data_IF_023584262066
#
_entry.id   IF_023584262066
#
_cell.length_a   1.000
_cell.length_b   1.000
_cell.length_c   1.000
_cell.angle_alpha   90.00
_cell.angle_beta   90.00
_cell.angle_gamma   90.00
#
_symmetry.space_group_name_H-M   'P 1'
#
loop_
_entity.id
_entity.type
_entity.pdbx_description
1 polymer ?
#
# COMPACT_ATOMS: atom_id res chain seq x y z
N UNK A 1 10.48 12.83 -49.00
CA UNK A 1 11.16 14.03 -47.51
C UNK A 1 11.16 12.53 -46.88
N UNK A 2 12.35 12.12 -46.32
CA UNK A 2 12.87 10.73 -45.35
C UNK A 2 12.95 11.66 -43.56
N UNK A 3 12.38 10.68 -42.94
CA UNK A 3 12.57 11.20 -41.76
C UNK A 3 13.47 9.84 -41.05
N UNK A 4 14.71 10.61 -40.88
CA UNK A 4 15.91 9.33 -40.05
C UNK A 4 15.60 9.40 -38.62
N UNK A 5 15.76 8.57 -38.52
CA UNK A 5 15.54 7.92 -36.97
C UNK A 5 16.93 8.40 -35.83
N UNK A 6 16.17 8.85 -34.88
CA UNK A 6 17.27 9.07 -33.43
C UNK A 6 16.41 8.36 -32.54
N UNK A 7 17.01 7.73 -31.50
CA UNK A 7 18.42 6.99 -30.97
C UNK A 7 18.71 6.96 -29.66
N UNK A 8 18.01 6.16 -28.98
CA UNK A 8 17.93 5.73 -27.33
C UNK A 8 19.57 5.56 -27.34
N UNK A 9 20.17 5.99 -26.33
CA UNK A 9 20.32 5.22 -24.85
C UNK A 9 20.30 5.22 -23.88
N UNK A 10 19.69 4.98 -22.44
CA UNK A 10 20.36 5.01 -21.23
C UNK A 10 19.46 4.19 -20.40
N UNK A 11 19.31 2.74 -20.38
CA UNK A 11 19.34 1.73 -18.89
C UNK A 11 20.14 0.30 -19.09
N UNK A 12 21.43 0.57 -18.98
CA UNK A 12 22.66 -0.69 -19.01
C UNK A 12 23.44 -0.04 -17.34
N UNK A 13 23.01 0.37 -16.42
CA UNK A 13 23.83 0.79 -15.17
C UNK A 13 23.01 0.66 -14.05
N UNK A 14 22.65 -0.62 -13.94
CA UNK A 14 22.71 -1.05 -12.27
C UNK A 14 22.61 -2.93 -12.59
N UNK A 15 23.39 -3.72 -11.63
CA UNK A 15 23.45 -4.73 -11.85
C UNK A 15 24.94 -5.23 -12.47
N UNK A 16 26.08 -4.63 -11.99
CA UNK A 16 27.73 -5.62 -12.07
C UNK A 16 28.01 -5.73 -10.67
N UNK A 17 27.94 -7.06 -10.29
CA UNK A 17 28.39 -7.89 -9.53
C UNK A 17 28.53 -9.79 -9.89
N UNK A 18 29.78 -9.11 -9.77
CA UNK A 18 30.65 -10.99 -10.59
C UNK A 18 30.39 -11.96 -9.92
N UNK A 19 29.66 -12.80 -11.15
CA UNK A 19 29.72 -14.39 -10.82
C UNK A 19 30.61 -15.32 -11.73
N UNK A 20 31.80 -15.68 -11.80
CA UNK A 20 31.97 -16.58 -13.10
C UNK A 20 30.91 -18.18 -12.17
N UNK A 21 30.93 -18.81 -14.13
CA UNK A 21 31.20 -19.83 -13.81
C UNK A 21 30.69 -20.45 -15.64
N UNK A 22 31.56 -21.62 -15.83
CA UNK A 22 31.81 -22.30 -17.00
C UNK A 22 30.77 -22.29 -17.73
N UNK A 23 31.26 -23.11 -19.47
CA UNK A 23 30.76 -23.13 -19.89
C UNK A 23 30.27 -24.39 -20.48
N UNK A 24 29.21 -25.10 -20.79
CA UNK A 24 29.11 -26.09 -21.70
C UNK A 24 28.26 -25.95 -22.97
N UNK A 25 28.27 -27.03 -23.65
CA UNK A 25 27.92 -26.68 -25.36
C UNK A 25 26.36 -27.37 -25.20
N UNK A 26 25.75 -26.24 -26.61
CA UNK A 26 24.54 -26.12 -26.85
C UNK A 26 24.58 -27.36 -27.84
N UNK A 27 23.68 -28.41 -27.93
CA UNK A 27 23.10 -29.49 -28.74
C UNK A 27 22.00 -28.92 -29.74
N UNK A 28 22.05 -29.29 -31.47
CA UNK A 28 21.17 -28.47 -31.90
C UNK A 28 19.43 -29.55 -31.72
N UNK A 29 18.56 -28.79 -31.22
CA UNK A 29 17.13 -28.78 -31.37
C UNK A 29 16.74 -29.78 -33.19
N UNK A 30 16.40 -30.84 -32.99
CA UNK A 30 15.23 -30.95 -34.05
C UNK A 30 14.13 -30.55 -34.17
N UNK A 31 13.94 -30.09 -35.29
CA UNK A 31 12.26 -29.26 -35.66
C UNK A 31 11.56 -30.98 -35.81
N UNK A 32 10.72 -31.28 -35.18
CA UNK A 32 9.50 -31.95 -35.34
C UNK A 32 8.26 -30.93 -35.86
N UNK A 33 7.99 -30.82 -37.11
CA UNK A 33 7.08 -30.59 -37.89
C UNK A 33 5.72 -31.19 -37.27
N UNK A 34 4.83 -31.29 -36.31
CA UNK A 34 3.60 -31.68 -35.83
C UNK A 34 2.80 -30.56 -36.11
N UNK A 35 1.61 -30.79 -37.03
CA UNK A 35 0.00 -29.99 -37.18
C UNK A 35 -0.26 -30.86 -35.75
N UNK A 36 -0.19 -29.60 -34.77
CA UNK A 36 -1.17 -29.67 -33.59
C UNK A 36 -2.38 -28.92 -33.21
N UNK A 37 -2.86 -29.20 -33.72
CA UNK A 37 -4.21 -28.12 -33.12
C UNK A 37 -4.59 -27.18 -31.76
N UNK A 38 -4.91 -26.00 -31.91
CA UNK A 38 -4.66 -25.48 -30.11
C UNK A 38 -5.77 -26.11 -29.62
N UNK A 39 -5.47 -27.12 -28.89
CA UNK A 39 -6.60 -27.60 -28.04
C UNK A 39 -6.75 -26.56 -26.97
N UNK A 40 -7.38 -25.54 -26.81
CA UNK A 40 -7.54 -24.91 -25.24
C UNK A 40 -7.54 -25.64 -24.16
N UNK A 41 -6.92 -25.38 -22.88
CA UNK A 41 -7.33 -26.08 -21.95
C UNK A 41 -8.57 -26.58 -21.60
N UNK A 42 -8.59 -27.66 -21.22
CA UNK A 42 -10.20 -28.04 -20.87
C UNK A 42 -9.71 -27.29 -19.46
N UNK A 43 -10.94 -26.34 -18.92
CA UNK A 43 -10.73 -26.74 -17.34
C UNK A 43 -11.45 -26.97 -16.58
N UNK A 44 -10.78 -27.99 -15.68
CA UNK A 44 -11.23 -29.28 -14.88
C UNK A 44 -11.98 -28.54 -13.76
N UNK A 45 -13.40 -27.76 -13.88
CA UNK A 45 -14.35 -27.55 -12.90
C UNK A 45 -14.69 -28.99 -11.94
N UNK A 46 -14.29 -28.98 -10.85
CA UNK A 46 -15.03 -29.99 -9.91
C UNK A 46 -16.27 -29.83 -9.39
N UNK A 47 -16.71 -30.78 -9.04
CA UNK A 47 -18.64 -30.33 -7.84
C UNK A 47 -18.30 -29.58 -6.92
N UNK A 48 -19.14 -29.32 -6.66
CA UNK A 48 -19.32 -28.70 -5.11
C UNK A 48 -18.78 -29.71 -4.15
N UNK A 49 -18.02 -28.60 -2.90
CA UNK A 49 -18.15 -30.03 -2.27
C UNK A 49 -18.93 -30.71 -1.30
N UNK A 50 -19.32 -31.66 -0.57
CA UNK A 50 -20.64 -32.33 -0.56
C UNK A 50 -20.87 -31.29 1.36
N UNK A 51 -20.02 -30.89 1.54
CA UNK A 51 -20.68 -29.94 2.59
C UNK A 51 -19.25 -28.36 2.93
N UNK A 52 -19.46 -27.85 3.37
CA UNK A 52 -18.49 -26.96 3.91
C UNK A 52 -17.78 -26.81 4.88
N UNK A 53 -17.37 -27.98 5.45
CA UNK A 53 -16.36 -28.37 5.97
C UNK A 53 -14.90 -27.60 5.63
N UNK A 54 -14.48 -27.50 3.99
CA UNK A 54 -13.30 -26.81 4.40
C UNK A 54 -13.03 -24.88 4.10
N UNK A 55 -14.73 -24.40 4.31
CA UNK A 55 -14.81 -23.56 4.32
C UNK A 55 -14.46 -22.83 5.63
N UNK A 56 -13.43 -21.62 5.76
CA UNK A 56 -13.08 -21.04 7.00
C UNK A 56 -13.38 -19.42 6.93
N UNK A 57 -14.73 -18.84 7.62
CA UNK A 57 -15.68 -17.79 7.49
C UNK A 57 -14.39 -16.27 7.94
N UNK A 58 -14.00 -15.77 7.15
CA UNK A 58 -13.95 -14.32 7.41
C UNK A 58 -14.54 -13.04 8.71
N UNK A 59 -13.71 -12.87 9.31
CA UNK A 59 -14.32 -12.23 10.22
C UNK A 59 -14.91 -10.59 9.94
N UNK A 60 -15.61 -10.16 10.68
CA UNK A 60 -16.29 -9.22 10.70
C UNK A 60 -15.07 -8.15 11.36
N UNK A 61 -14.86 -6.56 11.15
CA UNK A 61 -13.77 -5.75 12.06
C UNK A 61 -14.63 -4.59 12.36
N UNK A 62 -14.77 -4.59 13.69
CA UNK A 62 -15.64 -3.02 14.33
C UNK A 62 -14.86 -1.80 14.05
N UNK A 63 -15.56 -0.82 14.62
CA UNK A 63 -15.25 0.29 14.79
C UNK A 63 -14.68 0.21 16.23
N UNK A 64 -13.28 1.06 16.43
CA UNK A 64 -12.36 0.65 17.71
C UNK A 64 -13.54 1.37 18.55
N UNK A 65 -13.68 0.57 19.35
CA UNK A 65 -14.86 0.89 20.85
C UNK A 65 -13.58 1.50 22.09
N UNK A 66 -14.07 2.25 22.80
CA UNK A 66 -13.12 2.69 24.25
C UNK A 66 -12.72 1.67 24.78
N UNK A 67 -13.71 0.70 25.35
CA UNK A 67 -13.24 -0.52 26.17
C UNK A 67 -11.91 -1.27 25.50
N UNK A 68 -12.13 -1.44 24.08
CA UNK A 68 -11.18 -1.91 23.21
C UNK A 68 -9.66 -0.90 23.15
N UNK A 69 -9.72 0.23 22.99
CA UNK A 69 -8.67 0.69 22.84
C UNK A 69 -8.02 1.15 23.87
N UNK A 70 -8.84 0.94 25.09
CA UNK A 70 -7.76 1.29 26.83
C UNK A 70 -7.32 -0.36 27.13
N UNK A 71 -7.98 -1.32 26.50
CA UNK A 71 -7.34 -2.76 26.92
C UNK A 71 -6.23 -3.04 26.11
N UNK A 72 -6.15 -2.41 24.78
CA UNK A 72 -4.95 -2.50 23.83
C UNK A 72 -3.92 -1.64 24.18
N UNK A 73 -3.90 -0.81 24.92
CA UNK A 73 -3.11 0.37 25.72
C UNK A 73 -2.84 -0.49 27.12
N UNK A 74 -3.62 -1.13 28.02
CA UNK A 74 -3.12 -1.95 29.16
C UNK A 74 -2.03 -2.92 28.47
N UNK A 75 -2.63 -3.79 27.93
CA UNK A 75 -1.73 -5.23 27.38
C UNK A 75 -0.24 -4.67 26.75
N UNK A 76 0.01 -3.43 26.76
CA UNK A 76 1.41 -2.83 25.90
C UNK A 76 1.13 -3.17 24.00
N UNK A 77 -0.25 -3.49 23.97
CA UNK A 77 0.10 -3.86 22.63
C UNK A 77 -0.21 -2.74 21.62
N UNK A 78 -0.54 -1.58 22.03
CA UNK A 78 -0.97 -0.34 21.53
C UNK A 78 0.35 0.41 21.24
N UNK A 79 1.44 0.25 21.88
CA UNK A 79 2.55 0.99 21.59
C UNK A 79 3.55 -0.41 20.82
N UNK A 80 3.41 -1.33 20.28
CA UNK A 80 3.82 -2.38 19.17
C UNK A 80 3.60 -1.62 17.87
N UNK A 81 4.02 -2.37 17.00
CA UNK A 81 3.86 -1.86 15.47
C UNK A 81 2.50 -2.42 14.74
N UNK A 82 1.69 -1.49 14.29
CA UNK A 82 0.50 -1.08 13.39
C UNK A 82 0.89 -1.27 12.63
N UNK A 83 0.23 -1.63 11.34
CA UNK A 83 -0.26 -0.66 10.02
C UNK A 83 -1.39 -0.26 9.41
N UNK A 84 -1.59 0.37 9.10
CA UNK A 84 -2.92 0.92 8.68
C UNK A 84 -2.93 0.89 7.01
N UNK A 85 -3.92 -0.32 6.34
CA UNK A 85 -4.56 -0.55 4.88
C UNK A 85 -5.42 0.29 4.34
N UNK A 86 -5.64 0.47 3.16
CA UNK A 86 -6.83 0.68 2.57
C UNK A 86 -8.05 -0.23 2.37
N UNK A 87 -9.20 -0.08 3.29
CA UNK A 87 -10.03 -0.82 3.17
C UNK A 87 -11.14 -0.74 2.20
N UNK A 88 -10.92 -1.87 0.73
CA UNK A 88 -11.30 -1.60 -0.18
C UNK A 88 -13.12 -2.36 -0.21
N UNK A 89 -13.90 -1.10 -0.04
CA UNK A 89 -15.42 -1.39 -0.76
C UNK A 89 -15.63 -2.55 -1.45
N UNK A 90 -15.81 -4.06 -1.75
CA UNK A 90 -16.25 -4.74 -2.75
C UNK A 90 -17.47 -5.58 -1.83
N UNK A 91 -16.71 -7.06 -2.43
CA UNK A 91 -17.08 -8.09 -1.80
C UNK A 91 -16.58 -9.17 -1.30
N UNK A 92 -16.19 -9.50 0.01
CA UNK A 92 -15.66 -10.15 0.62
C UNK A 92 -15.14 -11.23 -0.12
N UNK A 93 -13.94 -12.05 -0.49
CA UNK A 93 -13.69 -13.35 -1.26
C UNK A 93 -12.60 -13.87 -0.78
N UNK A 94 -12.88 -15.23 -0.78
CA UNK A 94 -11.48 -16.40 -0.61
C UNK A 94 -11.24 -17.30 -1.42
N UNK A 95 -9.80 -17.34 -1.94
CA UNK A 95 -9.58 -18.31 -2.95
C UNK A 95 -8.56 -19.53 -1.99
N UNK A 96 -9.31 -20.55 -2.36
CA UNK A 96 -8.77 -22.07 -1.35
C UNK A 96 -7.86 -22.55 -2.58
N UNK A 97 -6.35 -23.16 -1.75
CA UNK A 97 -6.28 -24.48 -2.17
C UNK A 97 -6.12 -25.63 -1.52
N UNK A 98 -6.98 -26.72 -1.60
CA UNK A 98 -6.83 -27.82 -0.68
C UNK A 98 -6.01 -29.08 -0.98
N UNK A 99 -5.62 -29.60 0.35
CA UNK A 99 -5.12 -31.04 -0.12
C UNK A 99 -5.59 -31.81 0.45
N UNK A 100 -5.72 -33.15 -0.68
CA UNK A 100 -6.64 -34.04 -1.19
C UNK A 100 -5.84 -35.50 -1.13
N UNK A 101 -4.86 -35.28 -0.39
CA UNK A 101 -3.01 -36.17 -0.66
C UNK A 101 -2.87 -35.81 -1.58
N UNK A 102 -3.00 -36.75 -2.68
CA UNK A 102 -2.19 -36.60 -3.66
C UNK A 102 -2.77 -35.84 -5.18
N UNK A 103 -3.55 -34.78 -4.57
CA UNK A 103 -4.12 -34.13 -5.58
C UNK A 103 -4.51 -32.77 -4.44
N UNK A 104 -4.72 -31.80 -5.42
CA UNK A 104 -5.09 -30.22 -4.51
C UNK A 104 -5.49 -29.84 -5.71
N UNK A 105 -7.42 -29.18 -4.62
CA UNK A 105 -8.21 -28.74 -5.43
C UNK A 105 -7.81 -27.04 -5.21
N UNK A 106 -9.03 -26.12 -6.50
CA UNK A 106 -8.77 -24.93 -6.19
C UNK A 106 -10.52 -24.82 -5.66
N UNK A 107 -10.87 -23.69 -4.50
CA UNK A 107 -12.06 -23.55 -4.63
C UNK A 107 -12.09 -21.78 -4.15
N UNK A 108 -13.28 -21.68 -4.49
CA UNK A 108 -13.54 -19.66 -4.14
C UNK A 108 -14.80 -19.90 -3.50
N UNK A 109 -14.51 -18.59 -2.55
CA UNK A 109 -15.82 -18.35 -1.48
C UNK A 109 -15.92 -17.13 -1.34
N UNK A 110 -17.24 -17.05 -1.13
CA UNK A 110 -17.91 -15.42 -0.72
C UNK A 110 -18.19 -15.41 0.91
N UNK A 111 -18.61 -14.55 1.35
CA UNK A 111 -18.74 -14.21 3.14
C UNK A 111 -19.50 -15.05 3.17
N UNK A 112 -20.55 -16.11 2.64
CA UNK A 112 -21.44 -17.18 3.12
C UNK A 112 -20.91 -18.38 3.35
N UNK A 113 -20.00 -18.95 2.33
CA UNK A 113 -19.52 -20.16 1.88
C UNK A 113 -18.55 -20.26 0.55
N UNK A 114 -17.69 -21.27 0.47
CA UNK A 114 -17.78 -22.08 -0.90
C UNK A 114 -18.87 -22.11 -1.75
N UNK A 115 -18.44 -21.44 -3.02
CA UNK A 115 -19.28 -21.50 -4.10
C UNK A 115 -19.49 -22.49 -4.97
N UNK A 116 -20.85 -22.45 -5.34
CA UNK A 116 -20.99 -23.88 -6.71
C UNK A 116 -19.32 -23.22 -7.85
N UNK A 117 -19.58 -24.05 -8.66
CA UNK A 117 -18.72 -23.43 -9.91
C UNK A 117 -19.48 -22.97 -10.99
N UNK A 118 -20.70 -23.14 -10.60
CA UNK A 118 -22.08 -22.50 -11.84
C UNK A 118 -22.73 -21.59 -11.04
N UNK A 119 -22.32 -20.78 -9.98
CA UNK A 119 -23.01 -19.89 -9.53
C UNK A 119 -22.53 -18.84 -9.61
N UNK A 120 -22.70 -17.97 -10.38
CA UNK A 120 -22.55 -16.42 -10.79
C UNK A 120 -22.45 -15.72 -10.05
N UNK A 121 -21.65 -14.74 -9.24
CA UNK A 121 -20.70 -14.35 -8.05
C UNK A 121 -20.13 -13.04 -9.09
N UNK A 122 -20.73 -12.14 -9.35
CA UNK A 122 -20.45 -11.04 -9.72
C UNK A 122 -19.07 -11.12 -11.04
N UNK A 123 -19.42 -12.01 -11.93
CA UNK A 123 -18.44 -12.39 -13.30
C UNK A 123 -17.17 -12.97 -12.42
N UNK A 124 -16.93 -13.14 -11.71
CA UNK A 124 -15.35 -13.87 -10.94
C UNK A 124 -14.69 -14.64 -11.52
N UNK A 125 -15.28 -15.47 -12.87
CA UNK A 125 -15.27 -16.73 -13.27
C UNK A 125 -14.02 -15.93 -14.26
N UNK A 126 -13.96 -14.71 -14.72
CA UNK A 126 -12.70 -14.08 -15.76
C UNK A 126 -11.29 -14.05 -14.97
N UNK A 127 -11.68 -14.35 -13.72
CA UNK A 127 -10.35 -14.13 -13.14
C UNK A 127 -9.73 -15.31 -12.57
N UNK A 128 -10.52 -16.32 -12.44
CA UNK A 128 -10.03 -18.24 -12.10
C UNK A 128 -8.98 -18.73 -12.56
N UNK A 129 -8.28 -18.20 -14.18
CA UNK A 129 -6.83 -18.94 -14.50
C UNK A 129 -5.86 -18.12 -13.49
N UNK A 130 -6.36 -16.97 -13.49
CA UNK A 130 -4.97 -15.84 -12.66
C UNK A 130 -4.91 -16.77 -11.16
N UNK A 131 -6.29 -16.57 -10.50
CA UNK A 131 -6.35 -16.94 -8.84
C UNK A 131 -5.64 -18.35 -8.99
N UNK A 132 -6.00 -19.51 -9.93
CA UNK A 132 -5.37 -20.55 -9.98
C UNK A 132 -4.04 -20.51 -10.01
N UNK A 133 -3.57 -19.97 -11.20
CA UNK A 133 -1.82 -19.45 -10.91
C UNK A 133 -1.38 -19.15 -9.84
N UNK A 134 -1.73 -17.97 -9.33
CA UNK A 134 -1.41 -17.49 -8.12
C UNK A 134 -1.45 -17.99 -7.05
N UNK A 135 -2.44 -18.48 -6.32
CA UNK A 135 -3.00 -19.89 -5.82
C UNK A 135 -1.68 -20.88 -5.41
N UNK A 136 -1.54 -21.18 -6.36
CA UNK A 136 -0.79 -22.74 -6.95
C UNK A 136 0.75 -22.01 -6.50
N UNK A 137 1.52 -20.99 -6.97
CA UNK A 137 2.24 -20.17 -6.82
C UNK A 137 3.09 -19.66 -5.23
N UNK A 138 1.99 -19.17 -4.47
CA UNK A 138 1.34 -18.94 -2.88
C UNK A 138 1.78 -20.21 -2.30
N UNK A 139 1.48 -21.43 -2.67
CA UNK A 139 1.69 -22.39 -2.05
C UNK A 139 2.88 -22.84 -1.98
N UNK A 140 3.64 -23.15 -3.16
CA UNK A 140 4.87 -23.47 -3.25
C UNK A 140 5.93 -22.38 -2.43
N UNK A 141 5.42 -21.65 -2.76
CA UNK A 141 6.70 -20.41 -1.83
C UNK A 141 6.47 -20.74 -0.65
N UNK A 142 5.10 -20.69 -0.16
CA UNK A 142 5.13 -21.15 1.43
C UNK A 142 5.99 -22.37 1.92
N UNK A 143 5.31 -23.66 0.90
CA UNK A 143 6.46 -25.24 1.55
C UNK A 143 7.64 -24.98 1.29
N UNK A 144 8.12 -23.94 0.50
CA UNK A 144 9.73 -23.53 -0.21
C UNK A 144 10.21 -22.93 1.45
N UNK A 145 9.57 -21.86 1.89
CA UNK A 145 9.79 -20.96 3.00
C UNK A 145 9.91 -21.85 4.33
N UNK A 146 9.01 -22.16 4.28
CA UNK A 146 9.00 -23.32 5.71
C UNK A 146 9.52 -24.61 5.94
N UNK A 147 9.76 -24.80 4.44
CA UNK A 147 9.84 -26.62 4.92
C UNK A 147 8.76 -27.47 5.08
N UNK A 148 7.87 -26.91 4.49
CA UNK A 148 6.53 -27.86 4.25
C UNK A 148 6.57 -28.59 3.04
N UNK A 149 6.15 -30.50 3.44
CA UNK A 149 6.00 -31.10 2.60
C UNK A 149 4.39 -30.95 1.68
N UNK A 150 3.59 -30.74 2.94
CA UNK A 150 1.86 -30.19 2.30
C UNK A 150 1.62 -29.31 3.06
N UNK A 151 0.77 -28.70 2.80
CA UNK A 151 -0.22 -27.84 3.06
C UNK A 151 -1.69 -28.34 3.03
N UNK A 152 -2.45 -28.60 4.21
CA UNK A 152 -3.38 -29.20 4.16
C UNK A 152 -4.42 -28.17 3.53
N UNK A 153 -4.91 -27.16 3.97
CA UNK A 153 -5.29 -25.98 3.50
C UNK A 153 -4.98 -24.59 3.72
N UNK A 154 -4.66 -23.76 2.38
CA UNK A 154 -4.33 -22.64 2.19
C UNK A 154 -5.54 -21.76 1.79
N UNK A 155 -5.70 -20.37 2.44
CA UNK A 155 -6.45 -19.39 2.68
C UNK A 155 -5.96 -18.01 2.10
N UNK A 156 -6.09 -17.85 0.47
CA UNK A 156 -5.79 -16.11 0.69
C UNK A 156 -7.40 -15.69 0.61
N UNK A 157 -7.35 -14.56 1.43
CA UNK A 157 -8.87 -13.44 1.65
C UNK A 157 -8.05 -12.07 1.00
N UNK A 158 -9.50 -12.04 0.41
CA UNK A 158 -9.38 -10.20 0.11
C UNK A 158 -10.57 -10.10 -0.38
N UNK A 159 -10.94 -8.92 -1.27
CA UNK A 159 -11.80 -8.00 -1.63
C UNK A 159 -12.28 -8.32 -2.92
N UNK A 160 -12.99 -8.92 -3.92
CA UNK A 160 -13.50 -8.80 -4.89
C UNK A 160 -14.08 -7.49 -5.79
N UNK A 161 -13.31 -6.86 -6.53
CA UNK A 161 -13.67 -5.11 -6.51
C UNK A 161 -13.78 -4.90 -7.80
N UNK A 162 -14.14 -3.32 -8.42
CA UNK A 162 -14.27 -2.63 -9.57
C UNK A 162 -15.41 -3.58 -10.41
N UNK A 163 -15.53 -3.55 -11.50
CA UNK A 163 -15.92 -3.55 -12.77
C UNK A 163 -16.82 -1.96 -12.80
N UNK A 164 -16.90 -1.00 -12.45
CA UNK A 164 -17.88 0.36 -12.32
C UNK A 164 -16.33 1.45 -12.03
N UNK A 165 -15.94 2.11 -13.08
CA UNK A 165 -15.78 3.10 -12.97
C UNK A 165 -16.25 4.23 -14.03
N UNK A 166 -16.93 5.66 -13.16
CA UNK A 166 -17.55 6.42 -14.41
C UNK A 166 -17.29 7.58 -14.86
N UNK A 167 -16.03 7.43 -15.60
CA UNK A 167 -15.19 8.59 -16.19
C UNK A 167 -15.81 8.60 -17.90
N UNK A 168 -16.27 9.60 -18.25
CA UNK A 168 -16.39 9.58 -19.34
C UNK A 168 -15.36 9.24 -20.68
N UNK A 169 -14.04 9.19 -20.33
CA UNK A 169 -13.20 8.64 -21.14
C UNK A 169 -12.51 7.56 -20.74
N UNK A 170 -13.36 6.95 -19.59
CA UNK A 170 -13.08 5.38 -19.46
C UNK A 170 -14.12 4.48 -19.86
N UNK A 171 -14.36 3.30 -20.68
CA UNK A 171 -15.03 2.65 -20.99
C UNK A 171 -15.30 1.75 -20.51
N UNK A 172 -16.69 1.43 -20.56
CA UNK A 172 -16.82 0.19 -19.18
C UNK A 172 -15.96 -1.40 -20.06
N UNK A 173 -15.68 -2.11 -18.97
CA UNK A 173 -15.61 -3.35 -19.81
C UNK A 173 -16.26 -4.54 -21.01
N UNK A 174 -15.74 -4.23 -21.95
CA UNK A 174 -16.00 -5.46 -22.59
C UNK A 174 -15.72 -7.00 -22.90
N UNK A 175 -14.84 -7.22 -21.52
CA UNK A 175 -14.67 -8.95 -21.12
C UNK A 175 -16.30 -9.45 -20.50
N UNK A 176 -16.24 -10.41 -20.94
CA UNK A 176 -17.66 -11.85 -20.75
C UNK A 176 -17.13 -12.73 -20.00
N UNK A 177 -17.64 -12.85 -18.84
CA UNK A 177 -16.99 -14.27 -18.26
C UNK A 177 -17.78 -15.12 -18.96
N UNK A 178 -17.36 -16.50 -18.48
CA UNK A 178 -17.90 -18.11 -19.24
C UNK A 178 -18.10 -19.28 -17.69
N UNK A 179 -18.99 -19.41 -17.26
CA UNK A 179 -19.11 -20.30 -16.16
C UNK A 179 -18.84 -22.05 -17.05
N UNK A 180 -18.53 -22.78 -16.11
CA UNK A 180 -18.62 -24.38 -16.29
C UNK A 180 -19.63 -24.61 -17.26
N UNK A 181 -20.64 -24.13 -16.79
CA UNK A 181 -21.87 -24.89 -17.88
C UNK A 181 -21.89 -24.26 -19.21
N UNK A 182 -21.27 -22.85 -19.88
CA UNK A 182 -21.10 -22.55 -20.77
C UNK A 182 -22.10 -21.20 -20.40
N UNK A 183 -22.25 -20.76 -19.71
CA UNK A 183 -23.38 -19.52 -19.34
C UNK A 183 -22.42 -18.27 -19.58
N UNK A 184 -22.09 -17.70 -20.46
CA UNK A 184 -22.16 -16.30 -20.37
C UNK A 184 -22.19 -14.52 -19.64
N UNK A 185 -21.56 -13.96 -19.45
CA UNK A 185 -21.91 -12.80 -18.43
C UNK A 185 -21.66 -11.65 -18.42
N UNK A 186 -21.83 -10.44 -19.13
CA UNK A 186 -20.90 -9.01 -19.66
C UNK A 186 -20.57 -8.64 -17.73
N UNK A 187 -18.68 -8.42 -17.98
CA UNK A 187 -18.31 -7.87 -16.97
C UNK A 187 -19.18 -5.90 -16.83
N UNK A 188 -19.13 -5.18 -17.83
CA UNK A 188 -19.83 -4.32 -18.02
C UNK A 188 -21.55 -4.37 -16.86
N UNK A 189 -22.01 -5.57 -17.05
CA UNK A 189 -23.35 -5.50 -16.46
C UNK A 189 -23.26 -5.67 -14.64
N UNK A 190 -22.13 -6.25 -14.56
CA UNK A 190 -21.67 -6.19 -13.24
C UNK A 190 -21.85 -5.25 -11.94
N UNK A 191 -22.05 -5.24 -10.88
CA UNK A 191 -22.42 -3.70 -10.04
C UNK A 191 -22.15 -4.78 -8.70
N UNK A 192 -21.01 -4.68 -8.09
CA UNK A 192 -20.49 -5.26 -6.68
C UNK A 192 -21.38 -4.46 -6.07
N UNK A 193 -21.40 -2.85 -5.83
CA UNK A 193 -21.40 -1.67 -5.22
C UNK A 193 -21.91 -1.07 -5.68
N UNK A 194 -23.25 -0.06 -4.98
CA UNK A 194 -23.96 0.82 -5.41
C UNK A 194 -23.64 2.34 -5.54
N UNK A 195 -22.93 2.61 -4.87
CA UNK A 195 -22.68 3.73 -3.99
C UNK A 195 -21.55 4.70 -5.11
N UNK A 196 -21.86 5.99 -4.81
CA UNK A 196 -21.02 6.49 -6.15
C UNK A 196 -19.35 6.53 -5.76
N UNK A 197 -18.89 6.70 -4.72
CA UNK A 197 -17.63 6.25 -4.00
C UNK A 197 -17.33 5.09 -2.87
N UNK A 198 -16.38 4.95 -2.69
CA UNK A 198 -15.41 4.55 -3.91
C UNK A 198 -15.63 3.77 -5.43
N UNK A 199 -14.91 4.15 -6.58
CA UNK A 199 -14.63 4.02 -8.03
C UNK A 199 -13.63 3.97 -8.37
N UNK A 200 -13.08 2.52 -8.62
CA UNK A 200 -11.71 1.80 -8.74
C UNK A 200 -11.31 1.49 -10.29
N UNK A 201 -12.20 0.70 -10.78
CA UNK A 201 -12.15 0.33 -12.41
C UNK A 201 -13.08 -0.23 -12.86
N UNK A 202 -12.97 0.15 -14.37
CA UNK A 202 -13.94 -0.49 -15.29
C UNK A 202 -13.97 -2.27 -14.99
N UNK A 203 -12.57 -3.09 -14.81
CA UNK A 203 -12.47 -3.83 -14.99
C UNK A 203 -12.63 -4.48 -13.35
N UNK A 204 -12.83 -5.72 -12.88
CA UNK A 204 -13.21 -6.78 -11.90
C UNK A 204 -11.43 -7.03 -11.51
N UNK A 205 -11.11 -6.53 -10.14
CA UNK A 205 -9.90 -7.34 -9.58
C UNK A 205 -9.94 -8.11 -8.83
N UNK A 206 -9.43 -8.31 -7.39
CA UNK A 206 -8.88 -8.97 -6.32
C UNK A 206 -8.11 -8.46 -5.37
N UNK A 207 -8.04 -7.76 -4.50
CA UNK A 207 -7.52 -7.27 -3.16
C UNK A 207 -6.97 -8.23 -1.85
N UNK A 208 -6.06 -8.54 -2.24
CA UNK A 208 -5.54 -9.37 -1.26
C UNK A 208 -5.43 -8.64 0.62
N UNK A 209 -5.66 -9.24 1.11
CA UNK A 209 -5.69 -8.95 2.70
C UNK A 209 -5.13 -9.68 3.79
N UNK A 210 -5.39 -11.15 3.57
CA UNK A 210 -4.69 -11.75 4.32
C UNK A 210 -4.53 -13.16 4.10
N UNK A 211 -3.53 -13.76 4.45
CA UNK A 211 -2.84 -15.43 4.37
C UNK A 211 -3.16 -16.33 5.27
N UNK A 212 -3.92 -17.50 5.03
CA UNK A 212 -2.98 -18.46 6.69
C UNK A 212 -3.04 -19.69 5.81
N UNK A 213 -2.79 -20.50 6.66
CA UNK A 213 -2.40 -21.99 5.95
C UNK A 213 -2.52 -22.84 7.47
N UNK A 214 -3.07 -24.03 7.02
CA UNK A 214 -3.01 -25.19 7.78
C UNK A 214 -2.62 -26.21 7.90
N UNK A 215 -1.57 -26.70 7.91
CA UNK A 215 -0.29 -27.98 7.48
C UNK A 215 -1.71 -29.16 7.85
N UNK A 216 -2.03 -29.42 9.13
CA UNK A 216 -3.16 -30.66 8.56
C UNK A 216 -4.22 -30.82 8.21
N UNK A 217 -4.59 -28.99 7.88
CA UNK A 217 -5.77 -28.71 7.04
C UNK A 217 -7.19 -28.59 8.19
N UNK A 218 -6.82 -28.95 9.84
CA UNK A 218 -7.84 -28.44 10.16
C UNK A 218 -7.79 -27.06 10.77
N UNK A 219 -9.17 -26.58 11.44
CA UNK A 219 -9.27 -25.25 11.62
C UNK A 219 -8.77 -24.37 12.59
N UNK A 220 -8.23 -25.47 13.33
CA UNK A 220 -7.32 -25.19 14.89
C UNK A 220 -5.93 -24.81 14.53
N UNK A 221 -5.44 -25.18 13.79
CA UNK A 221 -4.53 -25.29 13.35
C UNK A 221 -3.86 -23.95 11.89
N UNK A 222 -4.84 -23.55 11.57
CA UNK A 222 -4.35 -22.04 11.44
C UNK A 222 -3.59 -21.04 11.38
N UNK A 223 -2.38 -21.12 10.59
CA UNK A 223 -1.32 -20.08 11.23
C UNK A 223 -1.56 -18.48 10.42
N UNK A 224 -2.15 -18.22 11.03
CA UNK A 224 -1.84 -16.60 10.01
C UNK A 224 -0.53 -15.54 9.70
N UNK A 225 -0.49 -15.48 8.38
CA UNK A 225 0.53 -14.64 7.92
C UNK A 225 0.67 -13.23 9.49
N UNK A 226 1.92 -13.04 9.54
CA UNK A 226 1.99 -11.41 9.87
C UNK A 226 1.87 -10.46 8.82
N UNK A 227 2.10 -9.21 8.72
CA UNK A 227 2.17 -8.52 7.75
C UNK A 227 3.25 -8.16 7.11
N UNK A 228 4.24 -8.43 7.57
CA UNK A 228 5.55 -8.35 7.08
C UNK A 228 5.62 -9.79 6.27
N UNK A 229 5.24 -10.84 5.97
CA UNK A 229 5.34 -12.23 5.59
C UNK A 229 4.12 -12.29 4.66
N UNK A 230 2.83 -11.50 4.92
CA UNK A 230 1.89 -11.50 4.00
C UNK A 230 2.56 -10.50 2.77
N UNK A 231 3.24 -9.07 3.47
CA UNK A 231 3.90 -8.06 1.86
C UNK A 231 4.56 -9.48 0.93
N UNK A 232 5.88 -10.15 1.83
CA UNK A 232 7.06 -10.59 1.34
C UNK A 232 6.13 -11.66 0.26
N UNK A 233 5.69 -12.46 0.65
CA UNK A 233 4.92 -13.53 0.06
C UNK A 233 3.90 -13.14 -1.12
N UNK A 234 3.12 -11.89 -1.06
CA UNK A 234 2.58 -11.55 -1.66
C UNK A 234 2.88 -11.05 -3.07
N UNK A 235 4.35 -9.74 -2.42
CA UNK A 235 4.80 -9.59 -3.54
C UNK A 235 5.57 -10.46 -4.64
N UNK A 236 5.88 -11.64 -4.15
CA UNK A 236 6.19 -12.43 -5.06
C UNK A 236 5.13 -13.47 -6.14
N UNK A 237 3.82 -12.90 -5.64
CA UNK A 237 2.88 -13.72 -6.18
C UNK A 237 2.91 -12.68 -7.81
N UNK A 238 2.81 -12.98 -9.07
CA UNK A 238 2.66 -12.50 -10.40
C UNK A 238 1.10 -11.51 -10.49
N UNK A 239 1.33 -10.57 -10.46
CA UNK A 239 -0.22 -9.86 -10.84
C UNK A 239 -1.18 -9.53 -9.64
N UNK A 240 -0.63 -9.96 -8.34
CA UNK A 240 -1.35 -10.24 -7.05
C UNK A 240 -1.56 -8.68 -6.40
N UNK A 241 -2.76 -8.02 -6.43
CA UNK A 241 -3.10 -6.67 -5.78
C UNK A 241 -3.47 -7.41 -4.50
N UNK A 242 -2.54 -6.21 -3.59
CA UNK A 242 -2.31 -6.76 -1.69
C UNK A 242 -2.31 -5.25 -1.62
N UNK A 243 -2.64 -5.41 0.18
CA UNK A 243 -3.28 -4.65 1.19
C UNK A 243 -1.31 -4.45 1.82
N UNK A 244 -1.33 -2.94 0.89
CA UNK A 244 -0.21 -2.19 1.74
C UNK A 244 -0.39 -1.02 2.14
N UNK A 245 0.73 -1.01 3.48
CA UNK A 245 0.53 -0.20 4.56
C UNK A 245 0.52 0.95 3.97
N UNK A 246 -0.61 2.16 4.36
CA UNK A 246 -0.33 3.76 3.92
C UNK A 246 0.17 3.90 5.49
N UNK A 247 0.00 3.80 6.49
CA UNK A 247 1.53 4.72 7.57
C UNK A 247 1.48 3.37 8.67
N UNK A 248 2.85 3.02 8.78
CA UNK A 248 3.10 2.22 9.85
C UNK A 248 3.61 2.82 10.96
N UNK A 249 3.73 2.17 12.27
CA UNK A 249 4.18 2.62 13.73
C UNK A 249 2.94 2.01 14.84
N UNK A 250 3.22 2.83 15.97
CA UNK A 250 2.09 2.53 16.88
C UNK A 250 1.01 2.43 16.69
N UNK A 251 -0.20 1.88 17.29
CA UNK A 251 -1.69 1.91 17.10
C UNK A 251 -2.18 3.21 17.06
N UNK A 252 -1.65 4.76 18.12
CA UNK A 252 -2.11 5.43 18.10
C UNK A 252 -1.70 6.17 16.72
N UNK A 253 -0.44 6.07 15.87
CA UNK A 253 -0.27 6.68 14.75
C UNK A 253 -0.80 6.02 13.59
N UNK A 254 -1.46 4.88 13.64
CA UNK A 254 -2.42 4.65 12.49
C UNK A 254 -3.51 5.10 12.81
N UNK A 255 -4.25 5.35 13.83
CA UNK A 255 -5.33 5.88 14.50
C UNK A 255 -5.72 7.27 13.97
N UNK A 256 -4.63 8.15 14.20
CA UNK A 256 -4.24 9.45 13.43
C UNK A 256 -4.28 9.74 11.92
N UNK A 257 -4.11 8.20 11.36
CA UNK A 257 -4.47 8.48 10.02
C UNK A 257 -5.95 9.10 9.35
N UNK A 258 -5.39 10.23 8.14
CA UNK A 258 -6.93 10.91 7.84
C UNK A 258 -7.73 10.51 6.86
N UNK A 259 -8.99 9.55 7.28
CA UNK A 259 -9.73 8.94 6.19
C UNK A 259 -10.82 9.92 5.84
N UNK A 260 -10.79 10.99 6.26
CA UNK A 260 -11.60 12.29 5.65
C UNK A 260 -11.29 12.64 4.30
N UNK A 261 -10.45 12.86 4.08
CA UNK A 261 -9.61 13.03 3.12
C UNK A 261 -8.91 12.05 2.28
N UNK A 262 -9.20 11.02 2.71
CA UNK A 262 -8.54 9.94 2.10
C UNK A 262 -8.73 9.39 0.59
N UNK A 263 -8.70 9.90 -0.29
CA UNK A 263 -8.50 9.59 -2.15
C UNK A 263 -8.09 8.41 -2.11
N UNK A 264 -8.85 6.96 -2.56
CA UNK A 264 -8.47 6.08 -3.08
C UNK A 264 -7.21 5.62 -4.28
N UNK A 265 -6.28 5.19 -3.66
CA UNK A 265 -5.11 4.81 -4.82
C UNK A 265 -5.52 4.00 -5.74
N UNK A 266 -6.07 3.14 -5.82
CA UNK A 266 -6.34 2.00 -6.60
C UNK A 266 -6.41 2.70 -7.98
N UNK A 267 -7.25 3.47 -8.70
CA UNK A 267 -7.47 3.95 -9.86
C UNK A 267 -6.55 4.35 -10.54
N UNK A 268 -5.41 5.04 -9.87
CA UNK A 268 -4.17 5.26 -10.42
C UNK A 268 -3.19 4.08 -10.71
N UNK A 269 -2.91 3.38 -9.32
CA UNK A 269 -2.69 2.19 -9.47
C UNK A 269 -2.86 1.14 -10.63
N UNK A 270 -4.16 1.27 -11.20
CA UNK A 270 -4.79 0.27 -12.19
C UNK A 270 -4.91 0.93 -13.39
N UNK A 271 -3.61 2.23 -13.81
CA UNK A 271 -3.82 2.99 -14.93
C UNK A 271 -5.01 4.01 -15.28
N UNK A 272 -5.82 4.56 -14.12
CA UNK A 272 -6.28 5.62 -14.36
C UNK A 272 -6.45 6.32 -13.72
N UNK A 273 -5.21 6.61 -13.35
CA UNK A 273 -4.35 7.92 -12.68
C UNK A 273 -4.93 9.64 -13.61
N UNK A 274 -4.47 9.29 -15.05
CA UNK A 274 -5.20 10.52 -15.71
C UNK A 274 -7.05 10.96 -15.80
N UNK A 275 -7.95 10.19 -15.51
CA UNK A 275 -9.04 10.01 -15.51
C UNK A 275 -9.81 10.37 -14.60
N UNK A 276 -9.27 11.22 -13.16
CA UNK A 276 -9.78 11.63 -11.84
C UNK A 276 -11.15 11.52 -11.60
N UNK A 277 -11.86 10.94 -10.62
CA UNK A 277 -13.40 10.89 -10.27
C UNK A 277 -13.40 12.01 -8.79
N UNK A 278 -14.02 13.30 -9.08
CA UNK A 278 -14.02 14.05 -8.17
C UNK A 278 -14.73 13.31 -6.91
N UNK A 279 -14.30 13.31 -5.87
CA UNK A 279 -14.77 13.24 -4.45
C UNK A 279 -14.82 11.63 -4.09
N UNK A 280 -14.02 10.94 -4.77
CA UNK A 280 -13.29 9.40 -5.18
C UNK A 280 -12.70 9.08 -3.67
N UNK A 281 -13.05 9.57 -2.91
CA UNK A 281 -12.84 8.71 -1.56
C UNK A 281 -12.72 7.59 -1.57
N UNK A 282 -11.92 7.37 -0.54
CA UNK A 282 -11.81 5.24 -0.08
C UNK A 282 -13.10 5.29 1.08
N UNK A 283 -13.06 3.80 1.53
CA UNK A 283 -14.02 3.93 2.23
C UNK A 283 -13.75 4.08 3.58
N UNK A 284 -12.33 3.83 3.95
CA UNK A 284 -11.44 4.44 5.43
C UNK A 284 -10.03 3.26 5.38
N UNK A 285 -9.86 2.64 6.28
CA UNK A 285 -8.64 2.07 6.55
C UNK A 285 -9.12 0.75 7.55
N UNK A 286 -8.26 -0.38 7.54
CA UNK A 286 -8.00 -1.44 8.35
C UNK A 286 -6.73 -1.37 9.33
N UNK A 287 -6.87 -1.23 10.22
CA UNK A 287 -5.79 -1.17 11.26
C UNK A 287 -5.60 -2.46 11.77
N UNK A 288 -4.12 -2.94 11.94
CA UNK A 288 -4.19 -4.18 12.37
C UNK A 288 -2.57 -4.01 12.69
N UNK A 289 -2.54 -5.28 13.92
CA UNK A 289 -1.38 -4.86 14.74
C UNK A 289 -0.58 -6.08 13.67
N UNK A 290 0.95 -5.56 13.53
CA UNK A 290 1.79 -6.74 12.50
C UNK A 290 2.25 -7.82 12.60
N UNK A 291 1.82 -8.52 13.73
CA UNK A 291 1.82 -9.74 14.45
C UNK A 291 0.66 -10.34 14.38
N UNK A 292 -0.52 -9.65 14.10
CA UNK A 292 -2.07 -10.07 14.29
C UNK A 292 -1.89 -12.24 14.09
N UNK A 293 -2.32 -12.86 14.94
CA UNK A 293 -2.57 -14.02 14.83
C UNK A 293 -1.22 -14.87 15.13
N UNK A 294 -0.23 -13.75 16.08
CA UNK A 294 1.18 -14.60 16.61
C UNK A 294 0.46 -15.16 18.28
N UNK A 295 0.65 -16.17 18.65
CA UNK A 295 0.30 -16.95 19.91
C UNK A 295 1.17 -15.60 21.07
N UNK A 296 2.15 -14.94 20.63
CA UNK A 296 2.38 -14.40 21.48
C UNK A 296 1.74 -12.93 21.88
N UNK A 297 0.80 -11.95 20.96
CA UNK A 297 -0.09 -11.30 20.77
C UNK A 297 -1.75 -11.50 21.05
N UNK A 298 -2.31 -12.96 20.50
CA UNK A 298 -3.61 -13.79 20.78
C UNK A 298 -3.43 -13.82 22.21
N UNK A 299 -2.61 -14.04 22.89
CA UNK A 299 -2.60 -14.62 24.54
C UNK A 299 -3.21 -13.55 25.68
N UNK A 300 -3.24 -12.33 24.75
CA UNK A 300 -3.85 -11.04 25.22
C UNK A 300 -4.97 -11.11 25.27
N UNK A 301 -6.08 -11.64 24.94
CA UNK A 301 -7.70 -11.82 24.25
C UNK A 301 -7.93 -10.73 24.20
N UNK A 302 -7.69 -10.13 23.24
CA UNK A 302 -7.56 -8.17 22.77
C UNK A 302 -7.77 -8.67 21.32
N UNK A 303 -8.95 -7.99 20.43
CA UNK A 303 -8.79 -8.24 18.75
C UNK A 303 -8.20 -7.69 18.34
N UNK A 304 -6.98 -7.13 17.64
CA UNK A 304 -6.15 -6.66 17.23
C UNK A 304 -6.13 -5.96 16.12
N UNK A 305 -7.15 -6.15 15.54
CA UNK A 305 -7.68 -5.70 13.93
C UNK A 305 -8.94 -4.79 14.20
N UNK A 306 -9.28 -3.05 13.59
CA UNK A 306 -10.35 -2.32 13.65
C UNK A 306 -10.02 -1.54 12.17
N UNK A 307 -11.33 -0.79 12.42
CA UNK A 307 -11.98 -0.54 10.50
C UNK A 307 -11.80 1.38 11.18
N UNK A 308 -11.84 2.05 10.53
CA UNK A 308 -11.93 3.66 10.03
C UNK A 308 -12.63 4.09 8.87
N UNK A 309 -13.69 4.55 8.96
CA UNK A 309 -14.56 4.66 7.44
C UNK A 309 -14.20 5.72 7.70
N UNK A 310 -14.44 7.25 6.72
CA UNK A 310 -14.83 8.10 6.20
C UNK A 310 -16.17 8.76 6.29
N UNK A 311 -16.66 10.12 6.99
CA UNK A 311 -18.26 10.09 7.55
C UNK A 311 -19.08 10.32 6.33
N UNK A 312 -18.52 10.90 5.11
CA UNK A 312 -18.37 10.94 3.49
C UNK A 312 -19.35 9.46 3.56
N UNK A 313 -18.52 8.24 3.17
CA UNK A 313 -19.12 6.93 3.07
C UNK A 313 -20.14 6.58 4.04
N UNK A 314 -19.71 6.88 5.42
CA UNK A 314 -21.17 6.21 6.47
C UNK A 314 -22.38 6.71 6.25
N UNK A 315 -22.75 8.05 5.88
CA UNK A 315 -23.14 8.63 5.84
C UNK A 315 -24.14 7.69 3.96
N UNK A 316 -23.96 7.20 3.28
CA UNK A 316 -24.18 6.81 2.36
C UNK A 316 -24.92 5.41 2.70
N UNK A 317 -24.60 4.96 3.75
CA UNK A 317 -24.52 3.09 3.99
C UNK A 317 -25.44 3.74 5.05
N UNK A 318 -25.82 4.64 5.66
CA UNK A 318 -26.87 5.03 6.75
C UNK A 318 -26.83 6.68 6.73
N UNK A 319 -27.88 6.80 6.27
CA UNK A 319 -28.54 8.12 6.17
C UNK A 319 -29.35 8.87 7.57
N UNK A 320 -28.86 9.55 7.98
CA UNK A 320 -29.19 10.26 9.35
C UNK A 320 -28.60 9.80 10.58
N UNK A 321 -27.29 9.13 10.26
CA UNK A 321 -26.57 8.59 11.95
C UNK A 321 -24.82 9.49 11.68
N UNK A 322 -25.22 10.63 10.72
CA UNK A 322 -23.42 11.04 10.70
C UNK A 322 -23.12 11.76 12.15
N UNK A 323 -23.98 12.40 13.02
CA UNK A 323 -23.84 12.85 13.67
C UNK A 323 -23.00 12.31 15.04
N UNK A 324 -23.88 11.34 15.22
CA UNK A 324 -23.53 10.46 16.02
C UNK A 324 -22.37 9.69 16.19
N UNK A 325 -22.15 8.88 14.92
CA UNK A 325 -20.71 8.17 14.18
C UNK A 325 -19.54 9.32 14.27
N UNK A 326 -19.66 10.23 13.47
CA UNK A 326 -18.92 11.59 14.20
C UNK A 326 -18.31 11.78 15.22
N UNK A 327 -19.51 11.93 15.77
CA UNK A 327 -18.94 12.81 17.04
C UNK A 327 -18.40 11.11 17.93
N UNK A 328 -18.92 10.22 18.15
CA UNK A 328 -18.54 9.33 19.36
C UNK A 328 -17.02 8.67 18.48
N UNK A 329 -16.99 8.43 17.62
CA UNK A 329 -15.83 7.76 17.03
C UNK A 329 -14.39 8.67 16.24
N UNK A 330 -14.77 10.03 15.25
CA UNK A 330 -13.78 10.56 14.83
C UNK A 330 -13.15 11.73 15.55
N UNK A 331 -14.37 12.11 16.53
CA UNK A 331 -13.88 13.24 17.30
C UNK A 331 -13.05 13.01 18.30
N UNK A 332 -13.54 11.74 19.14
CA UNK A 332 -12.86 11.30 20.74
C UNK A 332 -11.46 10.28 19.94
N UNK A 333 -11.81 9.00 19.29
CA UNK A 333 -10.24 8.53 19.02
C UNK A 333 -9.79 8.99 17.83
N UNK A 334 -9.63 9.40 17.34
CA UNK A 334 -8.58 10.33 16.31
C UNK A 334 -8.02 11.52 16.75
N UNK A 335 -9.19 12.50 17.65
CA UNK A 335 -8.75 13.31 18.37
C UNK A 335 -7.37 12.71 19.32
N UNK A 336 -7.72 12.20 20.23
CA UNK A 336 -7.00 11.70 21.46
C UNK A 336 -5.61 10.59 20.49
N UNK A 337 -5.78 9.86 19.63
CA UNK A 337 -4.50 9.68 18.82
C UNK A 337 -3.57 10.65 18.71
N UNK A 338 -4.05 11.78 17.88
CA UNK A 338 -3.76 12.75 17.49
C UNK A 338 -2.79 13.73 18.55
N UNK A 339 -3.26 13.73 19.61
CA UNK A 339 -3.13 14.86 20.99
C UNK A 339 -2.06 13.82 21.76
N UNK A 340 -1.81 12.33 21.36
CA UNK A 340 -0.88 11.17 21.97
C UNK A 340 0.86 11.06 21.06
N UNK A 341 0.40 11.81 19.38
CA UNK A 341 1.33 11.73 18.46
C UNK A 341 2.06 13.09 18.55
N UNK A 342 1.25 14.20 18.89
CA UNK A 342 1.94 15.35 18.97
C UNK A 342 1.81 15.68 17.25
N UNK A 343 0.90 14.82 16.04
CA UNK A 343 0.69 15.44 14.88
C UNK A 343 1.67 15.07 13.96
N UNK A 344 2.37 14.85 14.48
CA UNK A 344 3.56 13.25 13.31
C UNK A 344 3.19 11.99 13.06
N UNK A 345 2.34 12.08 11.97
CA UNK A 345 1.91 10.73 11.24
C UNK A 345 2.86 10.89 9.80
N UNK A 346 3.82 9.74 9.69
CA UNK A 346 4.38 9.44 8.33
C UNK A 346 3.82 9.12 7.45
N UNK A 347 3.11 9.46 6.11
CA UNK A 347 1.97 8.20 5.11
C UNK A 347 3.16 7.93 4.58
N UNK A 348 3.27 6.02 4.17
CA UNK A 348 3.85 5.58 3.19
C UNK A 348 3.68 5.42 1.77
N UNK A 349 4.27 6.77 0.96
CA UNK A 349 4.09 6.90 -0.23
C UNK A 349 3.58 6.22 -1.44
N UNK A 350 4.95 4.97 -1.21
CA UNK A 350 4.84 4.10 -1.85
C UNK A 350 3.62 3.07 -2.24
N UNK A 351 2.72 3.17 -1.02
CA UNK A 351 1.72 2.10 -0.53
C UNK A 351 0.55 2.90 -2.03
N UNK A 352 0.53 4.44 -1.96
CA UNK A 352 -0.41 4.80 -3.21
C UNK A 352 0.06 5.64 -4.75
N UNK A 353 1.04 4.77 -5.19
CA UNK A 353 1.81 5.11 -6.34
C UNK A 353 2.48 3.96 -6.84
N UNK A 354 1.89 4.06 -8.26
CA UNK A 354 2.10 2.97 -9.29
C UNK A 354 4.12 3.28 -9.17
N UNK A 355 4.71 2.12 -9.85
CA UNK A 355 6.06 1.53 -9.52
C UNK A 355 7.12 2.62 -9.93
N UNK A 356 6.38 3.34 -11.06
CA UNK A 356 7.57 4.16 -11.93
C UNK A 356 7.02 5.67 -11.04
N UNK A 357 6.13 5.87 -10.60
CA UNK A 357 5.85 7.13 -9.58
C UNK A 357 6.32 6.85 -8.54
N UNK A 358 6.39 5.55 -7.69
CA UNK A 358 7.42 6.03 -6.65
C UNK A 358 8.70 5.45 -6.51
N UNK A 359 9.28 5.04 -7.40
CA UNK A 359 10.16 5.03 -7.85
C UNK A 359 11.10 6.63 -8.07
N UNK A 360 10.26 7.35 -9.19
CA UNK A 360 10.60 8.51 -9.07
C UNK A 360 10.31 9.71 -7.41
N UNK A 361 9.40 9.75 -6.87
CA UNK A 361 9.06 9.96 -5.25
C UNK A 361 10.71 9.68 -4.74
N UNK A 362 10.50 8.26 -4.23
CA UNK A 362 12.03 7.93 -4.01
C UNK A 362 13.13 8.78 -3.85
N UNK A 363 13.84 8.70 -5.54
CA UNK A 363 14.60 9.48 -6.13
C UNK A 363 14.22 11.59 -5.59
N UNK A 364 13.58 12.24 -5.46
CA UNK A 364 13.14 13.20 -5.17
C UNK A 364 13.52 12.92 -3.73
N UNK A 365 12.77 11.97 -2.85
CA UNK A 365 13.10 12.05 -1.50
C UNK A 365 14.87 12.11 -0.84
N UNK A 366 15.16 11.30 -1.84
CA UNK A 366 16.59 11.30 -1.28
C UNK A 366 17.66 12.39 -2.26
N UNK A 367 17.28 13.30 -2.68
CA UNK A 367 17.74 14.70 -2.59
C UNK A 367 17.96 15.42 -1.74
N UNK A 368 16.70 15.45 -0.48
CA UNK A 368 16.43 16.39 0.75
C UNK A 368 17.72 14.96 1.79
N UNK A 369 18.76 16.04 2.01
CA UNK A 369 19.91 15.75 2.61
C UNK A 369 20.69 16.67 3.31
N UNK A 370 21.55 15.82 4.18
CA UNK A 370 22.27 17.05 5.21
C UNK A 370 23.11 17.97 4.41
N UNK A 371 23.51 17.26 3.38
CA UNK A 371 24.56 17.77 2.27
C UNK A 371 24.02 19.21 1.59
N UNK A 372 22.75 18.70 1.53
CA UNK A 372 21.67 20.27 0.93
C UNK A 372 21.11 21.11 2.06
N UNK A 373 20.89 20.34 2.80
CA UNK A 373 20.19 21.19 4.26
C UNK A 373 21.55 22.64 4.44
N UNK A 374 22.71 22.23 4.18
CA UNK A 374 24.03 22.59 4.77
C UNK A 374 24.32 23.70 3.67
N UNK A 375 23.83 23.25 2.57
CA UNK A 375 23.85 24.05 1.15
C UNK A 375 22.82 25.50 1.37
N UNK A 376 21.83 24.88 1.66
CA UNK A 376 20.57 26.09 1.75
C UNK A 376 21.12 26.85 3.29
N UNK A 377 21.56 26.24 4.07
CA UNK A 377 21.71 27.63 5.42
C UNK A 377 22.83 28.20 5.24
N UNK A 378 24.10 27.51 4.06
CA UNK A 378 25.33 28.58 4.02
C UNK A 378 24.35 29.76 2.86
N UNK A 379 23.30 29.52 2.35
CA UNK A 379 22.95 30.64 1.15
C UNK A 379 21.81 31.40 2.01
N UNK A 380 21.38 31.38 3.26
CA UNK A 380 21.08 32.09 3.94
C UNK A 380 21.58 32.86 4.85
N UNK A 381 23.14 32.16 5.37
CA UNK A 381 23.70 33.26 6.52
C UNK A 381 23.42 33.07 7.90
N UNK A 382 24.15 33.17 8.73
CA UNK A 382 24.52 33.35 10.27
C UNK A 382 23.07 34.35 10.93
N UNK A 383 22.87 35.68 10.03
CA UNK A 383 22.17 36.45 10.75
C UNK A 383 20.84 35.95 10.83
N UNK A 384 20.45 35.90 9.61
CA UNK A 384 18.54 36.12 9.13
C UNK A 384 18.21 34.61 10.07
N UNK A 385 18.64 33.83 10.24
CA UNK A 385 18.35 32.40 11.48
C UNK A 385 18.44 32.69 12.67
N UNK A 386 19.70 33.46 13.33
CA UNK A 386 19.40 33.79 14.76
C UNK A 386 18.88 34.63 14.65
N UNK A 387 18.26 36.07 13.91
CA UNK A 387 17.38 36.86 14.02
C UNK A 387 16.10 36.34 14.17
N UNK A 388 15.92 35.37 13.65
CA UNK A 388 14.76 34.65 13.69
C UNK A 388 13.76 35.28 12.07
N UNK A 389 14.70 36.57 11.51
CA UNK A 389 14.24 36.58 10.19
C UNK A 389 13.74 35.65 9.25
N UNK A 390 14.57 34.21 9.25
CA UNK A 390 13.92 33.23 8.63
C UNK A 390 13.92 32.18 9.50
N UNK A 391 12.41 31.58 9.30
CA UNK A 391 11.77 30.59 10.51
C UNK A 391 12.13 29.36 10.09
N UNK A 392 12.20 28.53 10.52
CA UNK A 392 12.34 27.00 10.26
C UNK A 392 11.26 26.63 8.92
N UNK A 393 10.29 26.85 8.82
CA UNK A 393 9.57 27.10 8.08
C UNK A 393 10.14 27.03 6.68
N UNK A 394 10.78 28.60 6.84
CA UNK A 394 11.68 28.97 5.61
C UNK A 394 12.39 28.32 4.91
N UNK A 395 13.08 27.75 5.93
CA UNK A 395 14.38 26.87 5.63
C UNK A 395 13.68 25.19 5.16
N UNK A 396 12.57 24.73 5.81
CA UNK A 396 12.21 23.80 5.00
C UNK A 396 11.31 23.80 3.55
N UNK A 397 11.10 25.08 3.43
CA UNK A 397 10.62 25.57 2.16
C UNK A 397 11.92 25.97 0.88
N UNK A 398 13.02 26.27 1.74
CA UNK A 398 13.79 26.43 0.96
C UNK A 398 14.81 24.59 0.53
N UNK A 399 14.66 24.25 1.67
CA UNK A 399 15.11 23.04 0.77
C UNK A 399 14.82 22.01 0.03
N UNK A 400 13.15 22.05 0.61
CA UNK A 400 12.56 21.36 -0.45
C UNK A 400 12.71 21.70 -2.28
N UNK A 401 12.26 23.52 -1.97
CA UNK A 401 12.93 23.89 -3.76
C UNK A 401 13.94 24.01 -3.99
N UNK A 402 15.29 23.50 -3.56
CA UNK A 402 16.69 23.35 -3.83
C UNK A 402 16.45 21.33 -4.59
N UNK A 403 16.45 20.72 -3.09
CA UNK A 403 15.81 19.19 -3.27
C UNK A 403 15.38 18.87 -5.01
N UNK A 404 13.88 19.78 -5.16
CA UNK A 404 13.12 19.60 -6.25
C UNK A 404 13.94 20.18 -7.81
N UNK A 405 14.29 21.22 -7.11
CA UNK A 405 15.29 21.93 -8.55
C UNK A 405 16.43 21.15 -9.02
N UNK A 406 17.04 20.49 -8.21
CA UNK A 406 17.97 19.49 -8.59
C UNK A 406 17.12 17.90 -9.21
N UNK A 407 16.07 17.57 -8.56
CA UNK A 407 15.54 16.62 -9.24
C UNK A 407 15.12 16.78 -11.03
N UNK A 408 14.46 18.04 -10.68
CA UNK A 408 14.25 18.68 -11.88
C UNK A 408 15.26 18.28 -13.13
N UNK A 409 16.21 18.80 -12.80
CA UNK A 409 17.46 18.55 -13.81
C UNK A 409 17.67 16.98 -14.25
N UNK A 410 17.87 16.06 -13.55
CA UNK A 410 18.13 14.87 -14.03
C UNK A 410 16.69 13.87 -13.89
N UNK A 411 15.58 14.63 -13.46
CA UNK A 411 14.71 13.28 -14.16
C UNK A 411 14.33 13.15 -15.40
N UNK A 412 13.95 11.96 -15.78
CA UNK A 412 13.27 11.61 -17.51
C UNK A 412 11.96 12.39 -17.45
N UNK A 413 12.26 12.79 -18.49
CA UNK A 413 11.01 13.12 -19.81
C UNK A 413 9.44 12.29 -19.32
N UNK A 414 9.63 11.26 -19.29
CA UNK A 414 9.02 10.04 -18.44
C UNK A 414 8.10 10.51 -17.53
N UNK A 415 8.18 10.71 -16.17
CA UNK A 415 8.15 11.41 -14.73
C UNK A 415 7.76 12.92 -15.34
N UNK A 416 8.24 13.75 -15.75
CA UNK A 416 7.84 15.18 -16.31
C UNK A 416 6.65 15.36 -16.63
N UNK A 417 5.88 14.25 -17.43
CA UNK A 417 5.27 13.74 -18.26
C UNK A 417 4.19 13.28 -17.39
N UNK A 418 3.96 13.41 -16.25
CA UNK A 418 2.91 12.18 -15.27
C UNK A 418 2.05 13.26 -15.13
N UNK A 419 0.76 12.46 -14.46
CA UNK A 419 -0.23 13.54 -14.00
C UNK A 419 -0.29 14.51 -13.40
N UNK A 420 -0.62 15.71 -13.18
CA UNK A 420 -0.72 16.65 -12.98
C UNK A 420 -0.91 16.62 -11.14
N UNK A 421 -1.70 15.51 -10.63
CA UNK A 421 -1.93 15.34 -9.44
C UNK A 421 -0.83 14.68 -8.56
N UNK A 422 -0.02 13.80 -9.67
CA UNK A 422 1.17 12.96 -9.43
C UNK A 422 1.93 14.18 -9.05
N UNK A 423 2.24 15.21 -10.07
CA UNK A 423 3.16 16.16 -9.77
C UNK A 423 2.86 17.16 -8.68
N UNK A 424 1.56 17.08 -8.18
CA UNK A 424 1.72 17.87 -6.84
C UNK A 424 1.83 17.20 -5.90
N UNK A 425 1.93 15.60 -5.69
CA UNK A 425 1.98 15.01 -4.87
C UNK A 425 3.98 15.10 -4.37
N UNK A 426 4.13 15.05 -5.74
CA UNK A 426 6.08 14.73 -5.40
C UNK A 426 6.37 16.38 -4.97
N UNK A 427 5.84 17.53 -4.93
CA UNK A 427 5.63 18.73 -4.59
C UNK A 427 5.15 18.66 -2.80
N UNK A 428 4.24 18.16 -2.46
CA UNK A 428 4.10 17.98 -0.89
C UNK A 428 4.74 17.46 -0.35
N UNK A 429 5.28 15.71 -0.57
CA UNK A 429 6.12 14.39 -0.04
C UNK A 429 7.59 15.57 0.25
N UNK A 430 8.24 16.00 -1.23
CA UNK A 430 9.63 16.79 -0.93
C UNK A 430 9.59 17.85 0.17
N UNK A 431 8.21 18.37 0.23
CA UNK A 431 8.50 19.90 1.30
C UNK A 431 7.79 18.92 2.67
N UNK A 432 7.22 18.09 3.01
CA UNK A 432 6.79 17.44 4.06
C UNK A 432 8.55 16.37 4.77
N UNK A 433 9.35 16.14 3.81
CA UNK A 433 10.46 15.47 3.95
C UNK A 433 11.55 16.47 4.36
N UNK A 434 11.46 17.77 4.11
CA UNK A 434 12.49 18.49 4.11
C UNK A 434 11.95 19.32 5.65
N UNK A 435 10.50 19.22 5.85
CA UNK A 435 10.18 19.77 7.01
C UNK A 435 10.47 18.82 8.19
N UNK A 436 10.39 17.67 8.18
CA UNK A 436 11.13 16.38 8.98
C UNK A 436 12.63 16.43 9.60
N UNK A 437 13.24 16.68 8.28
CA UNK A 437 14.67 16.48 8.22
C UNK A 437 15.13 17.97 9.10
N UNK A 438 14.44 19.24 8.79
CA UNK A 438 14.70 20.13 9.52
C UNK A 438 14.28 20.43 11.06
N UNK A 439 12.99 19.83 11.11
CA UNK A 439 12.79 19.53 12.33
C UNK A 439 13.75 18.57 13.59
N UNK A 440 13.98 17.62 12.80
CA UNK A 440 15.15 16.70 13.31
C UNK A 440 16.00 17.25 13.95
N UNK A 441 16.22 18.52 13.35
CA UNK A 441 17.91 19.05 13.45
C UNK A 441 18.29 20.39 13.98
N UNK A 442 17.25 20.94 14.07
CA UNK A 442 17.06 22.49 14.07
C UNK A 442 17.69 22.85 15.69
N UNK A 443 17.12 22.45 16.50
CA UNK A 443 17.97 22.92 17.92
C UNK A 443 19.51 22.65 17.98
N UNK A 444 19.84 21.56 17.37
CA UNK A 444 21.53 21.27 17.16
C UNK A 444 22.02 22.51 15.75
N UNK A 445 21.24 22.34 15.19
CA UNK A 445 21.68 23.59 13.97
C UNK A 445 22.01 24.74 14.62
N UNK A 446 20.53 25.57 15.58
CA UNK A 446 20.85 26.95 16.06
C UNK A 446 21.74 27.07 17.64
N UNK A 447 22.46 25.82 17.87
CA UNK A 447 22.69 25.97 19.04
C UNK A 447 24.70 26.14 18.31
N UNK A 448 24.99 25.56 16.76
CA UNK A 448 25.83 24.72 16.31
C UNK A 448 26.44 26.93 15.73
N UNK A 449 25.24 26.85 15.38
CA UNK A 449 24.94 28.95 14.45
C UNK A 449 25.58 29.88 15.84
N UNK A 450 24.98 29.72 17.02
CA UNK A 450 24.79 30.77 18.00
C UNK A 450 26.24 30.60 18.80
N UNK A 451 26.74 28.95 18.67
CA UNK A 451 28.20 29.18 19.17
C UNK A 451 29.30 29.59 18.41
N UNK A 452 28.93 29.49 16.74
CA UNK A 452 30.00 29.95 15.87
C UNK A 452 29.94 31.60 15.57
N UNK A 453 28.89 32.41 16.44
CA UNK A 453 28.47 33.84 16.62
C UNK A 453 29.01 33.95 17.37
N UNK A 454 29.45 33.65 18.67
CA UNK A 454 29.97 33.94 19.62
C UNK A 454 31.73 33.82 19.44
N UNK A 455 32.02 32.63 18.83
CA UNK A 455 33.27 32.90 18.39
C UNK A 455 34.38 34.13 17.43
N UNK A 456 32.98 34.67 16.77
CA UNK A 456 33.36 35.57 15.86
C UNK A 456 33.45 36.73 16.58
N UNK A 457 32.62 37.15 17.64
CA UNK A 457 32.94 38.74 18.02
C UNK A 457 34.34 38.79 18.83
N UNK A 458 35.25 39.15 18.78
CA UNK A 458 36.73 39.86 19.22
C UNK A 458 36.29 39.92 20.87
N UNK A 459 36.75 40.08 21.72
CA UNK A 459 37.07 40.18 23.18
C UNK A 459 37.11 41.92 22.84
N UNK A 460 36.04 42.73 23.22
CA UNK A 460 36.68 44.54 23.73
C UNK A 460 37.69 44.49 24.15
N UNK A 461 38.94 45.01 23.29
CA UNK A 461 39.89 45.71 23.76
C UNK A 461 40.10 46.52 24.55
N UNK A 462 40.60 46.66 26.34
CA UNK A 462 40.13 47.73 27.25
C UNK A 462 40.43 48.41 26.24
N UNK A 463 39.91 49.60 26.94
CA UNK A 463 40.19 50.85 26.41
C UNK A 463 41.51 51.35 26.81
N UNK A 464 41.86 52.02 25.84
CA UNK A 464 43.58 53.16 26.26
C UNK A 464 42.73 53.81 27.32
N UNK A 465 43.82 53.82 28.26
CA UNK A 465 43.79 54.86 29.18
C UNK A 465 43.96 56.44 28.43
N UNK A 466 42.62 56.99 28.71
CA UNK A 466 42.98 58.80 28.46
C UNK A 466 44.13 59.47 29.10
N UNK A 467 44.94 59.67 28.23
CA UNK A 467 46.38 60.59 28.90
C UNK A 467 45.38 61.95 29.44
N UNK A 468 45.80 61.88 30.73
CA UNK A 468 45.57 63.50 30.90
C UNK A 468 46.75 64.00 30.45
N UNK A 469 47.28 65.19 30.07
CA UNK A 469 47.64 66.72 29.91
C UNK A 469 47.05 67.90 29.29
#
# INVERSE_FOLDING_TARGET
MQLQRLGAPLLKRLVGGCIRQSTAPIMPCVVVSGSGGFLTPVRTYMPLPNDQSDFSPYIEIDLPSESRIQSLHKSGLAAQEWVACEKVHGTNFGIYLINQGDHEVVRFAKRSGIMDPNENFFGYHILIDEFTAQIRILNDLLKQKYGLSRVGRLVLNGELFGAKYKHPLVPKSEKWCTLPNGKKFPIAGVQIQREPFPQYSPELHFFAFDIKYSVSGAEEDFVLLGYDEFVEFSSKVPNLLYARALVRGTLDECLAFDVENFMTPLPALLGLGNYPLEGNLAEGVVIRHVRRGDPAVEKHNVSTIIKLRCSSFMELKHPGKQKELKETFIDTVRSGALRRVRGNVTVISDSMLPQVEAAANDLLLNNVSDGRLSNVLSKIGREPLLSGEVSQVDVALMLAKDALKDFLKEVDSLVLNTTLAFRKLLITNVYFESKRLVEQKWKELMQEEAAAQSEAIPPLSPAAPTKGE
#
